data_IF_930414115260
#
_entry.id   IF_930414115260
#
_cell.length_a   1.000
_cell.length_b   1.000
_cell.length_c   1.000
_cell.angle_alpha   90.00
_cell.angle_beta   90.00
_cell.angle_gamma   90.00
#
_symmetry.space_group_name_H-M   'P 1'
#
loop_
_entity.id
_entity.type
_entity.pdbx_description
1 polymer ?
#
# COMPACT_ATOMS: atom_id res chain seq x y z
N UNK A 1 14.23 6.62 10.34
CA UNK A 1 12.94 7.02 10.13
C UNK A 1 12.30 7.25 11.23
N UNK A 2 12.04 6.81 12.36
CA UNK A 2 11.63 6.97 13.33
C UNK A 2 12.31 8.16 14.60
N UNK A 3 13.55 8.08 14.70
CA UNK A 3 14.17 8.93 14.88
C UNK A 3 13.64 10.26 14.48
N UNK A 4 13.48 11.00 13.12
CA UNK A 4 13.04 12.01 12.64
C UNK A 4 11.80 12.04 12.71
N UNK A 5 11.17 11.40 12.92
CA UNK A 5 9.29 11.70 13.23
C UNK A 5 9.31 12.24 14.42
N UNK A 6 9.98 11.21 15.75
CA UNK A 6 9.87 11.86 17.02
C UNK A 6 10.48 13.30 17.55
N UNK A 7 11.66 13.47 16.97
CA UNK A 7 12.17 15.10 16.88
C UNK A 7 11.74 15.91 16.56
N UNK A 8 11.00 15.79 15.71
CA UNK A 8 10.72 16.58 14.44
C UNK A 8 9.07 17.17 14.87
N UNK A 9 7.98 16.27 16.18
CA UNK A 9 6.75 15.92 16.65
C UNK A 9 6.12 15.73 15.19
N UNK A 10 6.31 14.70 14.52
CA UNK A 10 5.45 14.30 13.41
C UNK A 10 4.51 13.69 14.14
N UNK A 11 3.84 14.20 14.72
CA UNK A 11 2.20 13.55 14.94
C UNK A 11 0.78 13.97 14.65
N UNK A 12 -0.38 13.44 14.52
CA UNK A 12 -1.53 14.18 14.46
C UNK A 12 -2.49 12.91 14.59
N UNK A 13 -3.89 13.56 15.47
CA UNK A 13 -4.60 12.53 15.56
C UNK A 13 -5.43 12.12 14.32
N UNK A 14 -5.52 12.86 13.02
CA UNK A 14 -5.92 12.76 12.25
C UNK A 14 -4.90 12.07 10.94
N UNK A 15 -4.04 11.36 11.25
CA UNK A 15 -3.40 10.85 10.09
C UNK A 15 -2.34 9.38 10.70
N UNK A 16 -2.50 8.68 10.09
CA UNK A 16 -1.86 7.49 10.04
C UNK A 16 -0.55 6.93 9.13
N UNK A 17 0.23 6.26 8.95
CA UNK A 17 1.50 6.52 8.38
C UNK A 17 1.23 4.90 8.04
N UNK A 18 1.52 4.67 6.47
CA UNK A 18 1.95 3.63 5.59
C UNK A 18 3.65 4.08 5.16
N UNK A 19 4.38 3.01 5.54
CA UNK A 19 5.62 2.83 5.03
C UNK A 19 6.03 2.77 3.77
N UNK A 20 6.02 3.25 2.66
CA UNK A 20 6.31 2.86 1.49
C UNK A 20 7.76 2.05 1.20
N UNK A 21 7.92 1.01 0.70
CA UNK A 21 8.83 0.20 0.17
C UNK A 21 9.00 -0.18 -1.19
N UNK A 22 10.11 0.64 -1.66
CA UNK A 22 10.30 0.77 -3.16
C UNK A 22 10.82 -0.96 -3.51
N UNK A 23 10.15 -1.00 -4.63
CA UNK A 23 10.54 -2.41 -5.40
C UNK A 23 11.73 -2.04 -6.20
N UNK A 24 12.81 -1.41 -5.44
CA UNK A 24 13.98 -1.10 -6.29
C UNK A 24 15.49 -2.03 -6.12
N UNK A 25 15.13 -3.44 -5.57
CA UNK A 25 16.52 -4.29 -5.43
C UNK A 25 17.60 -4.54 -6.36
N UNK A 26 16.90 -4.30 -7.43
CA UNK A 26 18.20 -4.16 -9.03
C UNK A 26 19.21 -3.45 -8.81
N UNK A 27 18.34 -1.84 -7.93
CA UNK A 27 19.45 -0.27 -7.81
C UNK A 27 20.26 -1.04 -6.77
N UNK A 28 19.35 -1.40 -5.62
CA UNK A 28 20.47 -1.96 -4.37
C UNK A 28 21.98 -2.55 -4.76
N UNK A 29 21.47 -3.78 -5.23
CA UNK A 29 22.21 -4.79 -5.66
C UNK A 29 23.51 -4.11 -6.77
N UNK A 30 23.17 -3.07 -8.28
CA UNK A 30 24.03 -2.45 -8.56
C UNK A 30 24.89 -1.88 -7.62
N UNK A 31 24.49 -1.18 -6.78
CA UNK A 31 25.26 -0.13 -6.33
C UNK A 31 26.23 -0.72 -5.02
N UNK A 32 25.38 -2.41 -4.77
CA UNK A 32 26.29 -3.30 -3.79
C UNK A 32 26.00 -2.54 -2.55
N UNK A 33 24.63 -2.39 -2.44
CA UNK A 33 24.21 -1.93 -0.97
C UNK A 33 23.82 -3.14 -0.11
N UNK A 34 23.45 -4.01 -1.01
CA UNK A 34 22.46 -5.41 -0.75
C UNK A 34 23.56 -6.51 -1.51
N UNK A 35 23.79 -8.23 -1.06
CA UNK A 35 23.92 -9.07 -1.47
C UNK A 35 23.18 -9.93 -1.85
N UNK A 36 22.07 -10.08 -1.21
CA UNK A 36 20.91 -10.87 -1.96
C UNK A 36 19.16 -9.97 -1.71
N UNK A 37 18.08 -10.92 -1.55
CA UNK A 37 17.49 -10.63 -1.40
C UNK A 37 16.79 -10.33 -0.08
N UNK A 38 17.24 -11.46 0.44
CA UNK A 38 17.42 -11.31 2.54
C UNK A 38 17.74 -10.37 2.86
N UNK A 39 19.27 -9.99 2.47
CA UNK A 39 19.46 -8.87 3.07
C UNK A 39 18.43 -7.38 2.84
N UNK A 40 17.76 -7.10 1.42
CA UNK A 40 16.69 -6.09 1.42
C UNK A 40 15.46 -6.34 2.63
N UNK A 41 15.01 -7.75 2.82
CA UNK A 41 13.80 -7.96 4.04
C UNK A 41 14.20 -8.19 5.52
N UNK A 42 15.64 -8.21 5.57
CA UNK A 42 16.48 -8.07 7.03
C UNK A 42 16.19 -6.63 7.41
N UNK A 43 16.36 -5.81 6.49
CA UNK A 43 16.96 -3.96 6.61
C UNK A 43 15.32 -3.60 7.06
N UNK A 44 14.23 -4.16 6.24
CA UNK A 44 12.97 -3.74 6.80
C UNK A 44 12.49 -4.18 8.26
N UNK A 45 12.39 -5.74 8.24
CA UNK A 45 11.83 -6.18 9.00
C UNK A 45 12.57 -6.96 10.24
N UNK A 46 13.77 -7.31 10.47
CA UNK A 46 14.88 -7.23 11.52
C UNK A 46 14.26 -6.41 12.85
N UNK A 47 15.00 -4.64 12.16
CA UNK A 47 14.44 -3.86 13.44
C UNK A 47 13.30 -3.68 13.98
N UNK A 48 12.66 -4.43 13.13
CA UNK A 48 10.37 -4.44 13.72
C UNK A 48 10.38 -5.51 14.53
N UNK A 49 11.21 -6.77 14.46
CA UNK A 49 11.18 -8.06 15.36
C UNK A 49 12.02 -7.92 16.35
N UNK A 50 13.05 -7.13 16.28
CA UNK A 50 14.08 -6.64 17.25
C UNK A 50 13.09 -5.28 18.17
N UNK A 51 12.56 -4.19 17.52
CA UNK A 51 11.78 -3.71 18.86
C UNK A 51 10.45 -4.16 19.23
N UNK A 52 9.96 -5.10 18.20
CA UNK A 52 8.67 -5.94 18.75
C UNK A 52 9.54 -7.34 20.13
N UNK A 53 10.40 -7.67 20.50
CA UNK A 53 11.18 -8.21 21.55
C UNK A 53 11.38 -7.77 22.43
N UNK A 54 12.09 -6.42 22.20
CA UNK A 54 12.67 -5.50 23.22
C UNK A 54 12.58 -4.01 22.71
N UNK A 55 11.33 -3.32 23.37
CA UNK A 55 10.97 -1.99 23.28
C UNK A 55 12.25 -1.31 23.89
N UNK A 56 12.61 -1.67 24.79
CA UNK A 56 13.70 -0.76 25.26
C UNK A 56 15.37 -0.70 24.35
N UNK A 57 14.97 -1.61 23.73
CA UNK A 57 16.19 -2.01 22.29
C UNK A 57 16.38 -0.50 21.53
N UNK A 58 14.60 -0.11 21.11
CA UNK A 58 14.63 0.88 20.02
C UNK A 58 13.58 1.83 20.23
N UNK A 59 13.60 2.44 21.77
CA UNK A 59 12.44 3.31 22.40
C UNK A 59 11.83 4.12 21.05
N UNK A 60 12.40 5.08 20.26
CA UNK A 60 12.19 6.11 19.69
C UNK A 60 11.25 5.19 18.29
N UNK A 61 11.71 3.90 17.85
CA UNK A 61 11.27 2.95 16.65
C UNK A 61 9.68 2.63 17.50
N UNK A 62 9.61 1.91 18.65
CA UNK A 62 8.81 1.44 18.97
C UNK A 62 7.33 2.34 19.68
N UNK A 63 7.56 3.69 19.46
CA UNK A 63 7.06 5.03 19.73
C UNK A 63 6.61 5.32 18.83
N UNK A 64 7.10 5.32 17.28
CA UNK A 64 6.86 5.52 16.33
C UNK A 64 5.63 4.51 15.61
N UNK A 65 6.19 3.24 15.92
CA UNK A 65 5.36 2.12 15.45
C UNK A 65 3.95 2.18 15.73
N UNK A 66 3.49 2.92 16.57
CA UNK A 66 2.56 2.91 17.12
C UNK A 66 1.40 3.92 16.62
N UNK A 67 2.07 4.79 15.58
CA UNK A 67 1.29 5.31 14.50
C UNK A 67 1.49 4.83 13.26
N UNK A 68 2.36 3.74 13.02
CA UNK A 68 2.16 2.95 11.94
C UNK A 68 0.99 2.27 11.75
N UNK A 69 -0.07 2.29 10.55
CA UNK A 69 -0.95 1.31 10.20
C UNK A 69 -0.62 0.32 9.45
N UNK A 70 0.36 0.31 8.36
CA UNK A 70 1.12 -0.81 7.58
C UNK A 70 2.27 -0.45 6.22
N UNK A 71 2.17 -0.82 5.37
CA UNK A 71 3.30 -1.22 4.69
C UNK A 71 2.67 -0.85 3.30
N UNK A 72 3.13 -0.68 2.47
CA UNK A 72 3.16 -0.36 0.86
C UNK A 72 3.94 -0.33 0.09
N UNK A 73 3.70 -1.31 -0.52
CA UNK A 73 4.75 -1.87 -1.53
C UNK A 73 4.53 -0.92 -3.07
N UNK A 74 5.64 0.04 -3.75
CA UNK A 74 5.60 0.82 -4.70
C UNK A 74 6.54 0.63 -5.68
N UNK A 75 6.40 1.03 -7.01
CA UNK A 75 7.56 1.26 -7.91
C UNK A 75 6.35 1.31 -9.20
N UNK A 76 7.26 2.05 -10.26
CA UNK A 76 6.47 1.62 -11.51
C UNK A 76 6.31 0.25 -12.22
N UNK A 77 4.92 0.42 -11.83
CA UNK A 77 4.11 -0.98 -12.07
C UNK A 77 4.17 -1.17 -13.50
N UNK A 78 4.35 -0.54 -14.56
CA UNK A 78 4.54 -0.60 -15.78
C UNK A 78 6.31 -1.26 -16.45
N UNK A 79 6.81 -1.73 -15.68
CA UNK A 79 8.44 -2.20 -16.11
C UNK A 79 8.10 -3.53 -16.29
N UNK A 80 8.88 -3.71 -17.27
CA UNK A 80 8.84 -5.16 -17.68
C UNK A 80 9.31 -6.63 -16.82
N UNK A 81 8.75 -7.14 -16.13
CA UNK A 81 8.85 -8.51 -15.44
C UNK A 81 9.46 -9.70 -16.11
N UNK A 82 10.97 -10.30 -15.98
CA UNK A 82 11.36 -11.49 -17.04
C UNK A 82 11.16 -12.66 -16.20
N UNK A 83 11.27 -12.51 -14.89
CA UNK A 83 11.22 -13.47 -14.02
C UNK A 83 10.08 -13.94 -13.45
N UNK A 84 9.69 -15.31 -13.60
CA UNK A 84 8.45 -15.81 -13.25
C UNK A 84 8.56 -16.12 -12.10
N UNK A 85 7.85 -15.95 -11.04
CA UNK A 85 7.72 -16.52 -9.71
C UNK A 85 7.57 -18.09 -9.49
N UNK A 86 7.88 -19.00 -9.37
CA UNK A 86 7.22 -20.16 -9.16
C UNK A 86 8.32 -21.04 -8.31
N UNK A 87 8.21 -22.31 -8.21
CA UNK A 87 9.04 -23.20 -7.25
C UNK A 87 10.26 -23.44 -7.87
N UNK A 88 10.70 -22.70 -8.97
CA UNK A 88 11.95 -22.76 -9.15
C UNK A 88 12.70 -21.54 -8.81
N UNK A 89 11.65 -20.41 -8.44
CA UNK A 89 12.57 -19.35 -8.21
C UNK A 89 13.46 -19.09 -6.96
N UNK A 90 15.20 -19.05 -6.82
CA UNK A 90 15.50 -18.71 -5.73
C UNK A 90 14.88 -17.97 -4.43
N UNK A 91 14.76 -18.88 -3.54
CA UNK A 91 14.39 -18.24 -1.37
C UNK A 91 15.30 -17.13 -1.70
N UNK A 92 15.22 -16.08 -0.58
CA UNK A 92 15.83 -14.59 -0.80
C UNK A 92 16.82 -14.57 -0.78
N UNK A 93 17.29 -15.51 0.41
CA UNK A 93 19.16 -16.03 0.68
C UNK A 93 19.74 -16.12 -0.35
N UNK A 94 19.67 -16.83 -1.41
CA UNK A 94 19.88 -17.41 -2.69
C UNK A 94 19.41 -16.45 -4.19
N UNK A 95 18.28 -15.43 -4.00
CA UNK A 95 17.99 -14.56 -5.01
C UNK A 95 19.32 -13.57 -5.15
N UNK A 96 20.17 -13.86 -6.23
CA UNK A 96 21.65 -12.97 -5.65
C UNK A 96 21.59 -12.45 -7.44
N UNK A 97 20.66 -12.24 -8.30
CA UNK A 97 20.33 -12.21 -9.75
C UNK A 97 20.57 -10.65 -9.81
N UNK A 98 20.76 -9.92 -10.99
CA UNK A 98 21.04 -8.72 -11.64
C UNK A 98 19.60 -7.82 -11.24
N UNK A 99 19.05 -9.20 -11.90
CA UNK A 99 17.57 -8.60 -12.41
C UNK A 99 16.57 -8.43 -11.22
N UNK A 100 15.75 -7.43 -11.31
CA UNK A 100 14.50 -7.86 -10.20
C UNK A 100 13.45 -8.07 -9.75
N UNK A 101 13.74 -9.05 -8.88
CA UNK A 101 11.99 -9.72 -8.58
C UNK A 101 11.14 -8.87 -9.10
N UNK A 102 10.01 -10.13 -9.68
CA UNK A 102 8.76 -9.92 -9.82
C UNK A 102 8.03 -9.39 -8.82
N UNK A 103 6.86 -8.75 -9.28
CA UNK A 103 6.23 -8.08 -7.79
C UNK A 103 5.82 -8.86 -7.14
N UNK A 104 4.87 -10.42 -7.63
CA UNK A 104 4.85 -11.14 -6.62
C UNK A 104 5.66 -11.80 -5.88
N UNK A 105 6.63 -12.05 -6.32
CA UNK A 105 7.84 -12.13 -5.55
C UNK A 105 8.06 -11.32 -4.02
N UNK A 106 8.01 -9.94 -4.26
CA UNK A 106 7.91 -8.76 -3.40
C UNK A 106 7.11 -9.10 -2.79
N UNK A 107 5.70 -9.22 -3.21
CA UNK A 107 4.93 -8.93 -2.51
C UNK A 107 4.21 -10.88 -1.24
N UNK A 108 4.78 -11.42 -1.65
CA UNK A 108 4.78 -12.62 -1.31
C UNK A 108 5.66 -12.60 -0.05
N UNK A 109 7.12 -12.46 0.09
CA UNK A 109 7.96 -12.60 0.83
C UNK A 109 8.03 -11.16 1.90
N UNK A 110 7.39 -10.60 1.67
CA UNK A 110 6.75 -9.01 2.76
C UNK A 110 5.35 -9.55 3.28
N UNK A 111 4.86 -10.03 2.76
CA UNK A 111 3.62 -10.78 3.89
C UNK A 111 4.04 -11.80 4.56
N UNK A 112 4.98 -12.84 4.06
CA UNK A 112 5.15 -14.11 4.98
C UNK A 112 6.08 -13.16 6.41
N UNK A 113 6.78 -12.12 6.45
CA UNK A 113 7.45 -11.60 7.05
C UNK A 113 6.24 -11.10 8.24
N UNK A 114 5.35 -10.37 7.54
CA UNK A 114 4.59 -9.25 8.06
C UNK A 114 3.74 -10.51 8.95
N UNK A 115 2.97 -11.45 8.27
CA UNK A 115 2.41 -12.76 9.34
C UNK A 115 2.99 -12.89 10.35
N UNK A 116 4.30 -13.23 10.46
CA UNK A 116 5.19 -13.50 11.77
C UNK A 116 5.28 -12.46 12.31
N UNK A 117 5.77 -11.12 12.40
CA UNK A 117 5.85 -10.27 12.56
C UNK A 117 4.27 -10.20 13.42
N UNK A 118 3.23 -9.96 13.00
CA UNK A 118 1.99 -9.45 13.56
C UNK A 118 1.51 -10.47 14.45
N UNK A 119 1.62 -11.69 13.71
CA UNK A 119 1.80 -13.25 15.18
C UNK A 119 2.22 -12.56 16.58
N UNK A 120 3.31 -12.12 16.06
CA UNK A 120 4.33 -11.83 17.52
C UNK A 120 4.01 -10.94 17.72
N UNK A 121 3.64 -9.65 17.39
CA UNK A 121 2.90 -8.29 17.87
C UNK A 121 2.08 -8.30 18.81
N UNK A 122 0.92 -9.47 18.31
CA UNK A 122 -0.58 -9.71 18.95
C UNK A 122 -0.16 -10.61 20.23
N UNK A 123 0.20 -11.39 20.07
CA UNK A 123 1.06 -12.35 21.90
C UNK A 123 1.65 -11.34 22.60
N UNK A 124 1.74 -10.01 22.28
CA UNK A 124 2.91 -8.92 23.49
C UNK A 124 1.72 -7.95 23.32
N UNK A 125 0.63 -7.84 22.89
CA UNK A 125 -0.22 -6.88 23.31
C UNK A 125 -0.19 -5.50 22.14
N UNK A 126 0.50 -5.62 21.13
CA UNK A 126 0.82 -4.51 20.42
C UNK A 126 0.22 -4.52 19.16
N UNK A 127 0.21 -2.86 18.72
CA UNK A 127 -0.57 -3.08 17.22
C UNK A 127 -0.17 -3.66 15.96
N UNK A 128 -0.85 -4.26 15.34
CA UNK A 128 -0.36 -4.73 14.07
C UNK A 128 -0.67 -3.80 12.70
N UNK A 129 0.41 -4.41 11.85
CA UNK A 129 0.43 -3.48 10.39
C UNK A 129 -0.17 -4.42 9.24
N UNK A 130 -1.44 -3.81 8.42
CA UNK A 130 -1.60 -4.63 7.04
C UNK A 130 -0.66 -3.80 6.11
N UNK A 131 -0.69 -5.12 5.12
CA UNK A 131 0.16 -4.93 3.93
C UNK A 131 -1.05 -4.10 2.68
N UNK A 132 -0.98 -3.01 2.31
CA UNK A 132 -1.53 -2.12 1.25
C UNK A 132 -0.76 -1.76 0.35
N UNK A 133 -0.38 -2.35 -0.52
CA UNK A 133 0.28 -2.48 -1.57
C UNK A 133 -0.43 -1.18 -2.90
N UNK A 134 0.45 -0.62 -3.55
CA UNK A 134 0.19 -0.11 -5.17
C UNK A 134 -0.15 -1.34 -6.20
N UNK A 135 -0.79 -1.02 -6.67
CA UNK A 135 -1.17 -2.89 -6.95
C UNK A 135 -2.88 -2.42 -8.39
N UNK A 136 -1.91 -3.16 -9.43
CA UNK A 136 -2.66 -2.55 -11.22
C UNK A 136 -3.01 -1.63 -11.36
N UNK A 137 -2.09 -0.94 -11.08
CA UNK A 137 -1.96 0.49 -11.81
C UNK A 137 -1.67 0.45 -13.41
N UNK A 138 -1.11 -0.59 -13.52
CA UNK A 138 -0.46 -0.81 -14.85
C UNK A 138 0.25 -1.86 -14.44
N UNK A 139 1.11 -2.71 -15.19
CA UNK A 139 1.78 -4.35 -15.30
C UNK A 139 1.01 -5.23 -15.42
N UNK A 140 1.47 -6.55 -14.88
CA UNK A 140 0.84 -7.16 -15.60
C UNK A 140 -0.44 -7.52 -14.14
N UNK A 141 -1.44 -8.38 -15.52
CA UNK A 141 -2.81 -8.88 -14.51
C UNK A 141 -2.42 -9.70 -13.08
N UNK A 142 -1.27 -10.42 -13.07
CA UNK A 142 -1.03 -11.26 -12.16
C UNK A 142 -0.54 -10.46 -10.31
N UNK A 143 -0.03 -8.99 -10.68
CA UNK A 143 -0.31 -8.30 -9.37
C UNK A 143 -1.48 -8.48 -9.21
N UNK A 144 -2.86 -8.25 -9.22
CA UNK A 144 -4.18 -8.03 -8.73
C UNK A 144 -4.06 -9.32 -8.22
N UNK A 145 -3.90 -10.58 -8.64
CA UNK A 145 -4.11 -11.71 -8.32
C UNK A 145 -3.09 -12.16 -7.00
N UNK A 146 -2.18 -11.38 -7.06
CA UNK A 146 -1.05 -11.47 -5.34
C UNK A 146 -1.30 -10.59 -4.52
N UNK A 147 -2.18 -9.23 -4.94
CA UNK A 147 -2.81 -8.26 -3.77
C UNK A 147 -3.56 -8.96 -3.11
N UNK A 148 -4.83 -9.32 -4.13
CA UNK A 148 -5.96 -10.08 -3.76
C UNK A 148 -5.83 -11.53 -2.51
N UNK A 149 -4.73 -12.24 -2.77
CA UNK A 149 -4.36 -13.18 -1.93
C UNK A 149 -3.78 -12.94 -0.81
N UNK A 150 -2.96 -11.50 -0.55
CA UNK A 150 -2.04 -11.25 0.40
C UNK A 150 -2.02 -9.95 1.15
N UNK A 151 -3.07 -9.07 0.72
CA UNK A 151 -2.81 -7.72 1.30
C UNK A 151 -4.79 -7.36 1.78
N UNK A 152 -4.95 -6.29 3.03
CA UNK A 152 -5.65 -6.15 3.33
C UNK A 152 -6.76 -4.88 2.48
N UNK A 153 -5.92 -4.15 1.67
CA UNK A 153 -6.57 -3.64 0.26
C UNK A 153 -5.29 -2.98 -0.57
N UNK A 154 -5.90 -2.55 -1.55
CA UNK A 154 -4.99 -2.24 -2.36
C UNK A 154 -4.98 -0.62 -2.71
N UNK A 155 -4.49 0.12 -3.57
CA UNK A 155 -4.19 1.46 -4.06
C UNK A 155 -4.04 1.09 -5.77
N UNK A 156 -4.82 1.80 -6.45
CA UNK A 156 -5.14 2.11 -7.75
C UNK A 156 -6.19 1.08 -8.63
N UNK A 157 -5.96 0.27 -8.40
CA UNK A 157 -6.64 -0.79 -8.98
C UNK A 157 -7.57 -0.83 -10.53
N UNK A 158 -6.99 -0.12 -11.20
CA UNK A 158 -7.43 0.11 -12.88
C UNK A 158 -7.37 -0.92 -13.60
N UNK A 159 -6.59 -2.19 -13.85
CA UNK A 159 -6.68 -3.14 -14.33
C UNK A 159 -7.69 -4.31 -13.93
N UNK A 160 -8.32 -3.93 -12.85
CA UNK A 160 -8.97 -4.90 -12.03
C UNK A 160 -10.08 -5.37 -13.03
N UNK A 161 -10.44 -6.92 -13.22
CA UNK A 161 -11.92 -7.69 -14.13
C UNK A 161 -11.97 -8.44 -13.06
N UNK A 162 -11.76 -8.70 -11.52
CA UNK A 162 -12.14 -9.80 -11.12
C UNK A 162 -13.14 -9.18 -9.76
N UNK A 163 -14.42 -10.62 -9.99
CA UNK A 163 -15.71 -10.20 -9.06
C UNK A 163 -14.92 -10.74 -8.21
N UNK A 164 -13.85 -11.41 -7.71
CA UNK A 164 -12.98 -11.91 -6.11
C UNK A 164 -13.18 -10.43 -5.13
N UNK A 165 -12.80 -9.24 -5.75
CA UNK A 165 -12.73 -8.14 -4.82
C UNK A 165 -14.17 -7.64 -4.33
N UNK A 166 -15.35 -7.47 -5.21
CA UNK A 166 -16.42 -7.81 -4.83
C UNK A 166 -17.20 -8.92 -3.87
N UNK A 167 -16.77 -10.10 -3.94
CA UNK A 167 -17.05 -10.89 -2.73
C UNK A 167 -16.78 -10.94 -1.49
N UNK A 168 -15.33 -10.34 -1.67
CA UNK A 168 -14.17 -10.41 0.03
C UNK A 168 -14.88 -8.84 0.27
N UNK A 169 -14.83 -7.97 -0.56
CA UNK A 169 -14.87 -6.39 0.38
C UNK A 169 -13.65 -5.87 0.16
N UNK A 170 -12.61 -6.29 -0.44
CA UNK A 170 -11.61 -5.77 -0.75
C UNK A 170 -11.42 -4.69 -0.86
N UNK A 171 -10.75 -3.25 -0.20
CA UNK A 171 -10.64 -2.05 -0.34
C UNK A 171 -9.93 -1.43 -1.48
N UNK A 172 -10.49 -1.06 -1.95
CA UNK A 172 -9.43 0.06 -3.33
C UNK A 172 -9.43 0.96 -3.23
N UNK A 173 -8.47 2.04 -2.90
CA UNK A 173 -8.18 3.47 -2.68
C UNK A 173 -7.32 3.99 -4.30
N UNK A 174 -8.43 5.10 -4.99
CA UNK A 174 -8.26 5.33 -6.39
C UNK A 174 -8.00 7.13 -6.37
N UNK A 175 -7.29 7.04 -7.06
CA UNK A 175 -6.95 8.59 -7.43
C UNK A 175 -7.28 8.99 -8.82
N UNK A 176 -8.13 8.98 -9.24
CA UNK A 176 -8.79 9.43 -10.85
C UNK A 176 -7.68 10.56 -11.18
N UNK A 177 -7.37 11.88 -10.14
CA UNK A 177 -6.27 12.88 -10.75
C UNK A 177 -5.00 12.46 -11.40
N UNK A 178 -4.73 11.71 -10.59
CA UNK A 178 -3.70 11.16 -10.93
C UNK A 178 -3.00 10.45 -12.18
N UNK A 179 -4.51 9.12 -11.89
CA UNK A 179 -4.43 8.43 -12.91
C UNK A 179 -4.85 8.79 -14.59
N UNK A 180 -5.26 10.28 -14.84
CA UNK A 180 -5.63 11.26 -15.68
C UNK A 180 -4.62 11.93 -16.42
N UNK A 181 -3.41 11.76 -15.36
CA UNK A 181 -2.33 12.57 -15.89
C UNK A 181 -1.42 11.30 -16.36
N UNK A 182 -1.24 10.68 -15.95
CA UNK A 182 -0.31 9.35 -16.28
C UNK A 182 -0.75 8.19 -16.94
N UNK A 183 -2.10 7.79 -17.09
CA UNK A 183 -2.01 6.57 -17.38
C UNK A 183 -3.51 6.26 -18.55
N UNK A 184 -4.22 7.11 -17.71
CA UNK A 184 -6.02 6.98 -18.58
C UNK A 184 -6.86 7.85 -18.27
N UNK A 185 -7.91 8.67 -19.47
CA UNK A 185 -8.07 9.70 -19.21
C UNK A 185 -9.39 9.52 -18.15
N UNK A 186 -9.46 10.68 -17.54
CA UNK A 186 -10.32 10.53 -16.81
C UNK A 186 -11.94 10.35 -16.38
N UNK A 187 -12.74 10.13 -17.60
CA UNK A 187 -13.75 9.45 -18.17
C UNK A 187 -13.81 8.01 -18.73
N UNK A 188 -12.90 7.13 -18.42
CA UNK A 188 -12.39 6.00 -18.67
C UNK A 188 -12.15 5.61 -17.22
N UNK A 189 -12.08 6.56 -16.41
CA UNK A 189 -11.65 5.84 -15.00
C UNK A 189 -12.51 5.11 -14.85
N UNK A 190 -12.14 3.83 -13.82
CA UNK A 190 -13.25 2.68 -13.92
C UNK A 190 -13.95 2.93 -12.53
N UNK A 191 -13.93 3.61 -11.64
CA UNK A 191 -14.23 4.05 -10.03
C UNK A 191 -15.83 3.91 -10.34
N UNK A 192 -16.16 4.50 -11.32
CA UNK A 192 -17.81 5.02 -11.07
C UNK A 192 -18.23 3.54 -11.61
N UNK A 193 -17.86 2.64 -12.33
CA UNK A 193 -17.92 1.25 -12.70
C UNK A 193 -18.17 0.86 -11.70
N UNK A 194 -16.68 0.07 -11.12
CA UNK A 194 -17.07 0.08 -9.63
C UNK A 194 -17.74 0.05 -8.22
N UNK A 195 -18.09 1.57 -8.41
CA UNK A 195 -18.96 1.97 -7.39
C UNK A 195 -20.35 1.42 -7.45
N UNK A 196 -20.98 1.54 -8.77
CA UNK A 196 -21.96 1.46 -8.84
C UNK A 196 -22.17 -0.46 -9.09
N UNK A 197 -21.25 -1.46 -9.37
CA UNK A 197 -21.11 -2.36 -9.17
C UNK A 197 -21.35 -2.68 -7.83
N UNK A 198 -21.17 -2.26 -6.43
CA UNK A 198 -20.79 -2.33 -4.90
C UNK A 198 -19.66 -2.66 -5.23
N UNK A 199 -18.00 -2.01 -5.21
CA UNK A 199 -16.70 -2.48 -4.78
C UNK A 199 -16.61 -1.76 -3.71
N UNK A 200 -15.69 -1.99 -2.66
CA UNK A 200 -15.82 -1.43 -1.64
C UNK A 200 -14.19 -0.37 -2.42
N UNK A 201 -14.48 0.82 -3.19
CA UNK A 201 -14.02 1.98 -3.77
C UNK A 201 -13.81 3.07 -2.88
N UNK A 202 -12.59 3.64 -2.58
CA UNK A 202 -12.95 5.18 -2.03
C UNK A 202 -11.55 5.72 -2.64
N UNK A 203 -12.29 7.75 -2.83
CA UNK A 203 -11.33 8.41 -3.11
C UNK A 203 -9.66 9.10 -2.49
N UNK A 204 -8.91 8.53 -3.12
CA UNK A 204 -7.70 9.26 -2.70
C UNK A 204 -6.98 10.48 -3.80
N UNK A 205 -5.83 10.88 -3.59
CA UNK A 205 -5.45 12.05 -4.12
C UNK A 205 -3.78 11.43 -4.39
N UNK A 206 -3.09 10.45 -4.23
CA UNK A 206 -1.41 9.84 -4.26
C UNK A 206 -0.80 11.38 -4.26
N UNK A 207 -0.11 11.92 -5.48
CA UNK A 207 0.98 13.19 -4.87
C UNK A 207 0.11 14.64 -4.95
N UNK A 208 -0.99 15.16 -4.24
CA UNK A 208 -1.54 15.93 -3.95
C UNK A 208 -0.66 17.75 -4.82
N UNK A 209 0.50 18.15 -4.66
CA UNK A 209 1.63 18.33 -4.88
C UNK A 209 1.76 18.54 -6.51
N UNK A 210 1.39 17.55 -7.24
CA UNK A 210 1.40 17.08 -8.99
C UNK A 210 -0.20 17.41 -9.77
N UNK A 211 -0.78 16.61 -8.54
CA UNK A 211 -1.93 16.60 -9.93
C UNK A 211 -3.08 17.73 -9.15
N UNK A 212 -2.82 18.67 -8.08
CA UNK A 212 -4.22 19.17 -7.64
C UNK A 212 -3.59 20.58 -7.24
N UNK A 213 -4.53 21.92 -7.79
CA UNK A 213 -4.86 22.43 -7.88
C UNK A 213 -5.16 23.88 -6.99
N UNK A 214 -5.56 23.18 -5.52
CA UNK A 214 -6.49 23.55 -4.50
C UNK A 214 -5.57 23.53 -3.36
N UNK A 215 -6.20 24.34 -2.50
CA UNK A 215 -5.63 23.71 -1.22
C UNK A 215 -6.21 22.93 -0.62
N UNK A 216 -7.51 22.14 -1.28
CA UNK A 216 -7.59 21.30 -0.40
C UNK A 216 -8.30 20.45 -1.08
N UNK A 217 -6.62 19.36 -1.64
CA UNK A 217 -6.56 18.37 -2.77
C UNK A 217 -7.38 17.61 -2.66
N UNK A 218 -8.41 16.70 -1.33
CA UNK A 218 -9.12 15.72 -1.49
C UNK A 218 -10.46 15.97 -2.31
N UNK A 219 -10.90 17.30 -1.44
CA UNK A 219 -12.07 18.43 -1.72
C UNK A 219 -12.43 18.28 -3.22
N UNK A 220 -11.07 18.58 -4.31
CA UNK A 220 -11.00 18.54 -5.48
C UNK A 220 -11.46 17.64 -5.98
N UNK A 221 -10.96 16.53 -5.63
CA UNK A 221 -11.04 15.08 -6.22
C UNK A 221 -12.61 14.68 -5.71
N UNK A 222 -12.92 15.36 -5.01
CA UNK A 222 -14.63 14.50 -4.42
C UNK A 222 -15.34 15.71 -5.54
N UNK A 223 -15.10 17.06 -5.61
CA UNK A 223 -15.88 17.95 -6.40
C UNK A 223 -15.73 17.46 -8.07
N UNK A 224 -14.49 17.35 -8.42
CA UNK A 224 -14.51 16.82 -9.81
C UNK A 224 -15.18 15.37 -10.17
N UNK A 225 -14.94 14.58 -9.49
CA UNK A 225 -15.40 13.26 -9.42
C UNK A 225 -17.34 13.28 -9.49
N UNK A 226 -17.73 13.93 -8.28
CA UNK A 226 -19.25 14.29 -8.47
C UNK A 226 -19.80 15.26 -9.37
N UNK A 227 -19.16 16.40 -10.09
CA UNK A 227 -19.58 16.96 -11.39
C UNK A 227 -19.19 16.09 -12.80
N UNK A 228 -18.20 15.30 -13.06
CA UNK A 228 -18.13 14.99 -13.84
C UNK A 228 -18.99 13.42 -14.43
N UNK A 229 -19.48 12.69 -13.08
CA UNK A 229 -19.63 11.39 -13.25
C UNK A 229 -21.18 11.61 -12.53
N UNK A 230 -21.73 12.45 -12.63
CA UNK A 230 -22.46 12.70 -11.78
C UNK A 230 -23.49 12.42 -10.36
N UNK A 231 -22.21 12.30 -9.72
CA UNK A 231 -22.41 11.67 -8.35
C UNK A 231 -23.50 12.40 -7.66
N UNK A 232 -24.26 11.31 -6.72
CA UNK A 232 -24.88 12.58 -5.90
C UNK A 232 -24.62 12.45 -4.07
N UNK A 233 -25.01 13.33 -3.24
CA UNK A 233 -24.80 13.41 -2.20
C UNK A 233 -24.76 12.10 -1.50
N UNK A 234 -25.30 11.28 -1.71
CA UNK A 234 -26.00 10.17 -1.13
C UNK A 234 -24.16 9.40 -1.48
N UNK A 235 -24.11 9.57 -2.30
CA UNK A 235 -23.20 8.94 -3.34
C UNK A 235 -21.32 9.02 -2.95
N UNK A 236 -21.58 10.14 -3.07
CA UNK A 236 -20.34 10.98 -2.54
C UNK A 236 -19.84 10.70 -0.50
N UNK A 237 -20.92 10.89 0.48
CA UNK A 237 -21.12 10.19 1.58
C UNK A 237 -20.62 8.27 1.38
N UNK A 238 -21.18 7.77 0.55
CA UNK A 238 -20.69 6.35 0.61
C UNK A 238 -19.05 6.40 0.30
N UNK A 239 -18.48 6.82 -0.38
CA UNK A 239 -17.53 7.01 -0.80
C UNK A 239 -16.05 6.95 0.60
N UNK A 240 -17.20 8.67 0.87
CA UNK A 240 -16.39 8.57 2.14
C UNK A 240 -16.46 8.12 3.12
N UNK A 241 -17.52 7.06 3.29
CA UNK A 241 -17.97 6.05 4.64
C UNK A 241 -17.10 5.05 4.31
N UNK A 242 -16.75 4.73 3.20
CA UNK A 242 -15.72 3.98 2.67
C UNK A 242 -14.27 4.09 2.45
N UNK A 243 -13.86 4.87 2.56
CA UNK A 243 -12.43 5.16 2.81
C UNK A 243 -11.93 5.51 4.60
N UNK A 244 -13.20 5.65 5.71
CA UNK A 244 -12.84 5.49 7.04
C UNK A 244 -13.09 4.22 6.80
N UNK A 245 -13.73 3.05 6.93
CA UNK A 245 -13.51 1.92 6.83
C UNK A 245 -12.41 1.00 6.35
N UNK A 246 -11.95 1.76 5.40
CA UNK A 246 -10.47 1.00 4.69
C UNK A 246 -9.17 1.49 5.41
N UNK A 247 -9.67 2.88 6.40
CA UNK A 247 -8.62 3.39 7.14
C UNK A 247 -7.49 2.42 8.21
N UNK A 248 -6.57 3.29 8.95
CA UNK A 248 -5.52 2.67 9.33
C UNK A 248 -5.92 2.99 10.91
N UNK A 249 -6.75 3.77 11.08
CA UNK A 249 -7.30 3.51 12.58
C UNK A 249 -8.09 2.27 13.50
N UNK A 250 -7.47 2.79 14.89
CA UNK A 250 -8.34 1.63 15.51
C UNK A 250 -9.63 1.92 15.68
N UNK A 251 -10.33 0.89 15.89
CA UNK A 251 -11.56 0.90 16.29
C UNK A 251 -12.36 2.04 17.20
N UNK A 252 -11.55 2.46 18.47
CA UNK A 252 -11.82 3.53 19.24
C UNK A 252 -11.93 4.32 18.76
N UNK A 253 -10.83 4.87 17.86
CA UNK A 253 -11.28 5.84 16.77
C UNK A 253 -11.86 6.52 15.91
N UNK A 254 -13.16 5.42 15.36
CA UNK A 254 -13.64 5.49 14.89
C UNK A 254 -15.18 6.30 14.79
N UNK A 255 -15.61 6.57 16.11
CA UNK A 255 -16.64 6.55 16.79
C UNK A 255 -16.77 7.40 18.22
#
# INVERSE_FOLDING_TARGET
LAKWAISNDVYSINARWLVQIPRLYDVYRAKKMVKNFDEMLDNIFTPLFEATNDPDSHPDLFRFLQQISGIDSVDDESKAEYIQFDRSTPEPCHYSDAENPPYNYYLFYMYANLVALNAFRRARGLNTFSLRPHCGEAGHVNHLVTGYLTSESIAHGLLLRKYLFYLSQIGIAMSPLSNNSLFISYHRNPLPDFHMKGLNVSLSTDDPLQFHFTKEALMEEYSIAAQVWKLSSCDMCELARNSVLQSGFEDKDLF
#
